data_IF_766508658771
#
_entry.id   IF_766508658771
#
_cell.length_a   1.000
_cell.length_b   1.000
_cell.length_c   1.000
_cell.angle_alpha   90.00
_cell.angle_beta   90.00
_cell.angle_gamma   90.00
#
_symmetry.space_group_name_H-M   'P 1'
#
loop_
_entity.id
_entity.type
_entity.pdbx_description
1 polymer ?
#
# COMPACT_ATOMS: atom_id res chain seq x y z
N UNK A 1 12.92 -5.13 -3.85
CA UNK A 1 12.40 -4.63 -3.04
C UNK A 1 10.72 -4.41 -2.81
N UNK A 2 10.55 -3.72 -4.28
CA UNK A 2 9.31 -3.36 -4.37
C UNK A 2 8.58 -4.65 -5.03
N UNK A 3 8.59 -5.41 -5.56
CA UNK A 3 8.25 -6.95 -5.69
C UNK A 3 7.85 -7.70 -4.03
N UNK A 4 8.74 -7.67 -3.35
CA UNK A 4 8.95 -8.12 -2.03
C UNK A 4 7.41 -7.48 -1.05
N UNK A 5 7.09 -6.48 -0.93
CA UNK A 5 6.15 -5.65 -0.76
C UNK A 5 4.91 -5.44 -1.72
N UNK A 6 5.11 -6.08 -3.18
CA UNK A 6 3.98 -6.57 -3.57
C UNK A 6 3.25 -5.18 -3.99
N UNK A 7 4.37 -4.42 -4.54
CA UNK A 7 3.81 -3.19 -5.18
C UNK A 7 4.04 -3.05 -6.74
N UNK A 8 5.18 -4.01 -7.04
CA UNK A 8 4.59 -4.21 -8.72
C UNK A 8 4.86 -5.84 -8.45
N UNK A 9 4.38 -5.90 -9.58
CA UNK A 9 4.02 -7.85 -10.06
C UNK A 9 4.84 -8.17 -11.66
N UNK A 10 5.74 -8.92 -11.47
CA UNK A 10 6.45 -9.68 -12.65
C UNK A 10 5.84 -11.07 -12.83
N UNK A 11 5.09 -10.92 -14.61
CA UNK A 11 4.61 -11.92 -15.12
C UNK A 11 5.90 -12.88 -15.61
N UNK A 12 5.92 -13.47 -14.85
CA UNK A 12 7.45 -14.76 -15.25
C UNK A 12 7.41 -15.09 -16.78
N UNK A 13 6.07 -15.07 -17.52
CA UNK A 13 6.45 -15.88 -18.86
C UNK A 13 6.84 -14.61 -19.60
N UNK A 14 6.51 -13.11 -19.64
CA UNK A 14 6.10 -12.31 -20.51
C UNK A 14 7.31 -11.47 -20.41
N UNK A 15 7.66 -11.83 -18.68
CA UNK A 15 9.00 -10.60 -18.03
C UNK A 15 8.62 -9.31 -18.37
N UNK A 16 7.12 -8.92 -18.05
CA UNK A 16 6.50 -7.67 -17.92
C UNK A 16 6.26 -7.28 -16.32
N UNK A 17 6.75 -6.42 -16.36
CA UNK A 17 6.70 -5.41 -14.94
C UNK A 17 5.30 -4.83 -15.13
N UNK A 18 4.11 -4.64 -14.16
CA UNK A 18 2.74 -4.32 -13.52
C UNK A 18 2.80 -3.58 -12.23
N UNK A 19 2.39 -2.57 -11.78
CA UNK A 19 1.86 -2.51 -10.93
C UNK A 19 0.76 -3.01 -10.52
N UNK A 20 1.05 -3.25 -9.17
CA UNK A 20 -0.67 -3.97 -8.22
C UNK A 20 -1.39 -3.26 -8.14
N UNK A 21 -2.44 -3.27 -7.73
CA UNK A 21 -3.76 -2.60 -6.73
C UNK A 21 -3.23 -1.51 -5.54
N UNK A 22 -2.41 -2.73 -5.05
CA UNK A 22 -1.75 -1.65 -3.90
C UNK A 22 -0.95 -0.96 -4.10
N UNK A 23 0.49 -1.01 -5.35
CA UNK A 23 0.81 -0.18 -6.09
C UNK A 23 0.51 1.19 -6.07
N UNK A 24 -0.13 1.27 -6.83
CA UNK A 24 -1.09 2.26 -7.28
C UNK A 24 -1.80 2.63 -6.32
N UNK A 25 -2.40 1.92 -5.32
CA UNK A 25 -3.14 2.67 -4.31
C UNK A 25 -1.92 3.56 -3.28
N UNK A 26 -1.36 3.16 -3.49
CA UNK A 26 0.04 3.96 -2.60
C UNK A 26 0.28 5.23 -3.16
N UNK A 27 0.32 5.26 -4.64
CA UNK A 27 1.20 6.27 -5.70
C UNK A 27 -0.13 7.30 -5.57
N UNK A 28 -1.35 7.10 -5.27
CA UNK A 28 -2.13 8.01 -5.21
C UNK A 28 -2.48 8.53 -3.87
N UNK A 29 -2.63 7.88 -2.94
CA UNK A 29 -2.08 8.42 -1.18
C UNK A 29 -1.06 9.32 -1.14
N UNK A 30 -0.24 9.00 -1.31
CA UNK A 30 1.19 9.93 -1.91
C UNK A 30 0.59 11.04 -2.36
N UNK A 31 0.41 10.78 -3.37
CA UNK A 31 0.25 12.10 -4.76
C UNK A 31 -1.12 13.23 -3.94
N UNK A 32 -1.87 12.68 -3.75
CA UNK A 32 -2.83 13.22 -2.53
C UNK A 32 -2.44 13.67 -1.22
N UNK A 33 -1.47 13.35 -0.57
CA UNK A 33 -1.07 13.90 0.95
C UNK A 33 0.44 14.62 0.82
N UNK A 34 1.26 13.93 0.43
CA UNK A 34 2.45 14.28 -0.03
C UNK A 34 3.37 14.20 -1.14
N UNK A 35 2.24 15.08 -2.43
CA UNK A 35 3.22 15.35 -3.64
C UNK A 35 4.44 15.03 -4.16
N UNK A 36 5.30 15.76 -3.17
CA UNK A 36 6.70 16.36 -3.42
C UNK A 36 7.68 14.85 -2.89
N UNK A 37 7.01 13.39 -2.42
CA UNK A 37 8.15 12.61 -1.90
C UNK A 37 7.79 11.90 -3.23
N UNK A 38 7.04 12.50 -4.40
CA UNK A 38 6.95 11.41 -5.55
C UNK A 38 7.74 12.29 -6.35
N UNK A 39 8.68 13.26 -6.44
CA UNK A 39 9.70 14.05 -7.05
C UNK A 39 10.86 13.72 -6.63
N UNK A 40 12.08 12.78 -7.67
CA UNK A 40 13.39 12.08 -7.44
C UNK A 40 14.72 13.64 -7.02
N UNK A 41 14.17 14.85 -7.77
CA UNK A 41 14.96 16.09 -7.37
C UNK A 41 14.56 16.35 -5.85
N UNK A 42 13.69 16.21 -5.14
CA UNK A 42 13.27 16.21 -3.66
C UNK A 42 14.66 15.34 -2.54
N UNK A 43 14.28 13.97 -3.34
CA UNK A 43 15.63 12.97 -2.53
C UNK A 43 16.87 13.22 -2.89
N UNK A 44 17.38 13.32 -4.35
CA UNK A 44 18.82 14.22 -4.74
C UNK A 44 18.96 15.74 -4.09
N UNK A 45 18.12 16.61 -3.49
CA UNK A 45 18.47 17.74 -3.16
C UNK A 45 18.78 17.14 -1.36
N UNK A 46 18.11 16.29 -0.90
CA UNK A 46 18.34 16.27 0.54
C UNK A 46 19.92 15.09 0.50
N UNK A 47 19.85 14.30 -0.53
CA UNK A 47 21.42 13.55 -0.31
C UNK A 47 22.43 14.74 -0.53
N UNK A 48 22.43 15.71 -1.71
CA UNK A 48 23.40 16.89 -2.20
C UNK A 48 23.83 17.67 -0.43
N UNK A 49 22.59 17.61 0.58
CA UNK A 49 22.41 18.34 1.59
C UNK A 49 23.94 17.67 2.50
N UNK A 50 23.56 16.20 2.78
CA UNK A 50 24.10 15.67 2.97
C UNK A 50 26.06 15.58 2.49
N UNK A 51 26.26 15.80 1.46
CA UNK A 51 27.24 16.17 0.96
C UNK A 51 27.74 17.51 1.40
N UNK A 52 27.04 18.68 1.46
CA UNK A 52 27.92 19.49 1.94
C UNK A 52 27.78 19.62 3.85
N UNK A 53 27.10 18.83 4.23
CA UNK A 53 27.23 18.85 6.04
C UNK A 53 29.04 17.78 5.90
N UNK A 54 28.97 16.81 5.18
CA UNK A 54 30.69 15.81 4.97
C UNK A 54 31.34 16.73 4.15
N UNK A 55 31.29 18.02 3.50
CA UNK A 55 32.78 18.78 3.13
C UNK A 55 32.55 19.78 4.08
N UNK A 56 31.84 20.04 5.63
CA UNK A 56 31.67 21.16 6.67
C UNK A 56 30.96 22.53 5.49
N UNK A 57 30.62 22.39 4.44
CA UNK A 57 29.87 23.90 4.10
C UNK A 57 28.95 24.04 4.66
N UNK A 58 28.29 23.12 5.58
CA UNK A 58 26.87 22.99 6.19
C UNK A 58 27.35 22.57 7.76
N UNK A 59 26.41 23.12 8.75
CA UNK A 59 26.46 22.00 9.92
C UNK A 59 25.56 20.93 9.86
N UNK A 60 25.58 19.74 10.79
CA UNK A 60 24.32 18.81 10.71
C UNK A 60 23.25 19.70 11.65
N UNK A 61 23.17 20.48 12.37
CA UNK A 61 22.54 21.43 13.31
C UNK A 61 21.34 22.13 11.80
N UNK A 62 22.29 22.54 11.22
CA UNK A 62 21.37 23.16 10.04
C UNK A 62 20.79 22.71 9.21
N UNK A 63 21.28 21.15 8.85
CA UNK A 63 21.09 20.25 7.92
C UNK A 63 19.57 19.57 8.55
N UNK A 64 19.70 19.37 9.84
CA UNK A 64 18.95 18.98 10.77
C UNK A 64 17.36 19.55 10.92
N UNK A 65 17.58 20.67 10.99
CA UNK A 65 16.56 21.87 11.08
C UNK A 65 15.57 21.73 9.71
N UNK A 66 16.26 22.18 8.59
CA UNK A 66 16.27 22.22 7.71
C UNK A 66 15.11 20.53 7.34
N UNK A 67 15.40 19.87 7.71
CA UNK A 67 14.83 18.11 7.78
C UNK A 67 13.46 18.26 8.53
N UNK A 68 13.75 18.91 9.73
CA UNK A 68 12.38 18.79 10.52
C UNK A 68 11.07 19.58 10.39
N UNK A 69 12.11 20.94 9.94
CA UNK A 69 10.93 21.53 9.78
C UNK A 69 10.15 21.05 8.30
N UNK A 70 10.92 20.59 7.09
CA UNK A 70 9.75 20.01 6.20
C UNK A 70 9.30 18.99 6.78
N UNK A 71 9.61 18.18 7.20
CA UNK A 71 8.50 17.12 7.86
C UNK A 71 7.24 17.20 8.76
N UNK A 72 7.75 18.05 9.40
CA UNK A 72 6.50 18.83 10.40
C UNK A 72 5.35 19.12 9.56
N UNK A 73 6.04 19.85 8.72
CA UNK A 73 5.17 21.01 7.74
C UNK A 73 4.00 19.96 7.18
N UNK A 74 4.99 18.95 6.15
CA UNK A 74 4.42 17.86 5.26
C UNK A 74 3.19 17.18 6.37
N UNK A 75 3.77 16.59 7.53
CA UNK A 75 2.92 15.91 8.28
C UNK A 75 1.61 16.50 9.22
N UNK A 76 2.38 17.83 8.87
CA UNK A 76 0.85 18.81 9.31
C UNK A 76 -0.09 18.61 8.23
N UNK A 77 0.46 18.82 6.95
CA UNK A 77 -0.97 18.87 5.96
C UNK A 77 -1.23 17.41 5.55
N UNK A 78 -0.68 16.22 5.66
CA UNK A 78 -1.59 15.37 5.78
C UNK A 78 -2.53 14.81 6.37
N UNK A 79 -1.93 15.31 7.95
CA UNK A 79 -2.99 15.05 9.20
C UNK A 79 -4.39 15.51 8.98
N UNK A 80 -4.25 17.11 8.70
CA UNK A 80 -5.50 18.04 8.27
C UNK A 80 -5.85 18.15 6.60
N UNK A 81 -5.24 16.59 6.20
CA UNK A 81 -6.09 17.08 4.81
C UNK A 81 -7.86 16.70 4.59
N UNK A 82 -8.34 17.69 3.91
CA UNK A 82 -9.34 17.98 4.27
C UNK A 82 -10.46 16.96 2.79
N UNK A 83 -9.67 16.28 2.42
CA UNK A 83 -10.29 15.72 0.96
C UNK A 83 -9.79 13.95 0.93
N UNK A 84 -10.17 13.57 2.33
CA UNK A 84 -9.90 11.59 2.30
C UNK A 84 -10.88 11.13 1.66
N UNK A 85 -12.00 11.47 1.88
CA UNK A 85 -13.44 11.39 0.80
C UNK A 85 -13.23 11.05 -0.89
N UNK A 86 -12.35 12.04 -1.38
CA UNK A 86 -12.04 12.34 -2.65
C UNK A 86 -11.00 10.78 -3.22
N UNK A 87 -10.35 10.21 -2.23
CA UNK A 87 -9.53 8.94 -2.27
C UNK A 87 -10.38 7.80 -2.59
N UNK A 88 -11.78 7.27 -1.91
CA UNK A 88 -12.31 6.44 -1.76
C UNK A 88 -13.08 5.67 -3.60
N UNK A 89 -12.85 6.71 -4.11
CA UNK A 89 -13.72 6.31 -5.80
C UNK A 89 -12.25 5.90 -6.46
N UNK A 90 -11.08 6.41 -6.13
CA UNK A 90 -9.71 6.25 -6.36
C UNK A 90 -9.67 4.88 -6.45
N UNK A 91 -10.15 4.42 -5.05
CA UNK A 91 -9.46 2.84 -4.53
C UNK A 91 -10.80 1.80 -5.51
N UNK A 92 -11.82 2.62 -5.52
CA UNK A 92 -13.23 1.66 -6.30
C UNK A 92 -12.84 1.46 -7.49
N UNK A 93 -12.40 2.43 -8.08
CA UNK A 93 -12.19 2.32 -9.51
C UNK A 93 -11.07 1.43 -9.72
N UNK A 94 -10.02 1.53 -8.65
CA UNK A 94 -8.06 1.06 -8.91
C UNK A 94 -8.47 -0.50 -8.91
N UNK A 95 -9.64 -1.38 -8.13
CA UNK A 95 -10.21 -2.05 -7.41
C UNK A 95 -10.66 -3.01 -8.58
N UNK A 96 -11.42 -2.22 -9.47
CA UNK A 96 -12.22 -3.11 -10.67
C UNK A 96 -10.96 -3.43 -11.84
N UNK A 97 -9.79 -2.99 -11.95
CA UNK A 97 -8.95 -3.33 -12.52
C UNK A 97 -8.02 -4.20 -12.24
N UNK A 98 -8.20 -4.93 -11.13
CA UNK A 98 -6.98 -5.86 -11.01
C UNK A 98 -8.21 -7.13 -10.32
N UNK A 99 -8.16 -7.91 -10.39
CA UNK A 99 -9.18 -9.48 -10.19
C UNK A 99 -8.46 -9.48 -8.60
N UNK A 100 -8.85 -10.20 -7.34
CA UNK A 100 -8.72 -10.59 -6.22
C UNK A 100 -7.86 -11.28 -6.87
N UNK A 101 -6.45 -11.47 -5.88
CA UNK A 101 -5.50 -12.49 -6.13
C UNK A 101 -6.17 -13.28 -5.24
N UNK A 102 -6.29 -14.25 -5.21
CA UNK A 102 -6.58 -15.78 -4.44
C UNK A 102 -7.19 -15.41 -2.99
N UNK A 103 -8.63 -14.90 -3.23
CA UNK A 103 -9.62 -15.36 -2.52
C UNK A 103 -9.46 -16.65 -2.43
N UNK A 104 -8.62 -17.52 -1.67
CA UNK A 104 -8.58 -19.07 -1.70
C UNK A 104 -10.27 -19.54 -1.34
N UNK A 105 -10.73 -20.33 -2.35
CA UNK A 105 -11.71 -21.23 -2.51
C UNK A 105 -11.68 -21.80 -0.84
N UNK A 106 -12.44 -21.60 -0.14
CA UNK A 106 -13.29 -21.98 1.17
C UNK A 106 -13.83 -23.53 0.72
N UNK A 107 -13.30 -24.47 0.76
CA UNK A 107 -13.84 -25.53 0.53
C UNK A 107 -15.44 -25.49 1.97
N UNK A 108 -16.95 -25.48 0.84
CA UNK A 108 -17.80 -25.47 1.27
C UNK A 108 -17.74 -27.37 1.63
N UNK A 109 -17.58 -27.62 2.83
CA UNK A 109 -17.38 -28.87 3.44
C UNK A 109 -18.85 -28.97 3.11
N UNK A 110 -19.58 -29.88 2.83
CA UNK A 110 -20.66 -30.99 2.53
C UNK A 110 -21.06 -31.61 3.93
N UNK A 111 -21.19 -31.24 5.18
CA UNK A 111 -22.07 -31.72 6.09
C UNK A 111 -23.55 -32.14 5.91
N UNK A 112 -23.22 -33.58 5.30
CA UNK A 112 -24.22 -34.35 5.24
C UNK A 112 -24.92 -34.80 6.51
N UNK A 113 -25.69 -34.49 6.87
CA UNK A 113 -26.35 -35.54 8.37
C UNK A 113 -26.98 -36.28 7.93
N UNK A 114 -26.79 -37.20 7.79
CA UNK A 114 -27.31 -38.40 7.51
C UNK A 114 -28.66 -38.65 9.27
N UNK A 115 -29.72 -38.32 9.15
CA UNK A 115 -30.86 -38.71 9.95
C UNK A 115 -31.24 -40.04 9.52
N UNK A 116 -30.68 -41.18 10.54
CA UNK A 116 -31.20 -42.20 10.36
C UNK A 116 -32.37 -42.48 11.33
N UNK A 117 -33.40 -42.43 11.24
CA UNK A 117 -34.41 -42.54 12.28
C UNK A 117 -34.41 -44.04 13.09
N UNK A 118 -33.89 -44.63 13.46
CA UNK A 118 -34.00 -46.25 13.92
C UNK A 118 -35.65 -46.03 14.71
N UNK A 119 -36.45 -46.98 13.90
CA UNK A 119 -37.59 -47.29 13.98
C UNK A 119 -38.01 -49.10 14.57
N UNK A 120 -38.38 -49.38 16.64
CA UNK A 120 -38.20 -50.56 16.47
C UNK A 120 -39.24 -50.54 16.68
N UNK A 121 -40.00 -52.21 15.96
CA UNK A 121 -41.46 -52.27 16.16
C UNK A 121 -41.24 -53.62 17.55
N UNK A 122 -42.06 -53.18 18.33
CA UNK A 122 -42.63 -54.15 19.32
C UNK A 122 -42.88 -54.99 18.72
N UNK A 123 -42.84 -56.64 19.34
CA UNK A 123 -44.06 -57.42 19.57
C UNK A 123 -43.40 -58.73 20.63
N UNK A 124 -44.58 -58.74 21.50
CA UNK A 124 -44.92 -59.77 22.33
C UNK A 124 -43.96 -59.81 23.17
#
# INVERSE_FOLDING_TARGET
>A
KLFNIKYLSLNNKTQIITPTCLGELIYEVVNASIKQLLNPELTASWEKGLTYVAEGSITSDEYMEKLERFVAGRTYNAVHMANQSGLRPLFEQGAVNYKPSGAGKKAEGKSARKNEAKTEPSQK
#
